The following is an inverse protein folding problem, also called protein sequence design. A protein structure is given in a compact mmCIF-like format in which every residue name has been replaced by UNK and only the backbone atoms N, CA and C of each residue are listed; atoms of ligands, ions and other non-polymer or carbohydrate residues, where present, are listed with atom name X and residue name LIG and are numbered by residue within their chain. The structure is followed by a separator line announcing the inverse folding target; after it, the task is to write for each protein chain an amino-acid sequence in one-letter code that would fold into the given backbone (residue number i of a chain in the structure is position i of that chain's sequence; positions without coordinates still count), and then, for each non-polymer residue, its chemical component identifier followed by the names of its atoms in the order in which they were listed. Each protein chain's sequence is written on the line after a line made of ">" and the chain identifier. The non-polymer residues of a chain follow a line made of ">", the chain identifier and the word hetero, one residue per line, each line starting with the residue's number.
data_IF_798190802352
#
_entry.id   IF_798190802352
#
_cell.length_a   1.000
_cell.length_b   1.000
_cell.length_c   1.000
_cell.angle_alpha   90.00
_cell.angle_beta   90.00
_cell.angle_gamma   90.00
#
_symmetry.space_group_name_H-M   'P 1'
#
loop_
_entity.id
_entity.type
_entity.pdbx_description
1 polymer ?
#
# COMPACT_ATOMS: atom_id res chain seq x y z
N UNK A 1 -3.78 -18.06 -57.58
CA UNK A 1 -2.76 -18.01 -56.13
C UNK A 1 -2.83 -16.31 -55.86
N UNK A 2 -3.66 -15.67 -54.94
CA UNK A 2 -3.35 -14.25 -54.39
C UNK A 2 -3.56 -14.24 -53.24
N UNK A 3 -2.18 -14.19 -52.79
CA UNK A 3 -1.80 -13.82 -51.81
C UNK A 3 -2.20 -12.56 -51.28
N UNK A 4 -2.91 -12.21 -50.61
CA UNK A 4 -3.41 -10.85 -49.29
C UNK A 4 -2.77 -10.64 -49.14
N UNK A 5 -2.38 -9.89 -48.58
CA UNK A 5 -0.63 -9.34 -48.19
C UNK A 5 -1.57 -8.41 -47.06
N UNK A 6 -1.65 -9.50 -45.95
CA UNK A 6 -1.53 -8.80 -45.08
C UNK A 6 -0.83 -7.19 -44.40
N UNK A 7 -1.11 -6.08 -44.34
CA UNK A 7 -0.87 -5.03 -44.35
C UNK A 7 0.09 -5.09 -42.34
N UNK A 8 0.73 -5.54 -42.08
CA UNK A 8 1.47 -5.30 -40.60
C UNK A 8 1.40 -4.31 -40.38
N UNK A 9 0.96 -3.98 -39.18
CA UNK A 9 0.51 -2.80 -38.16
C UNK A 9 1.64 -1.94 -37.67
N UNK A 10 1.97 -0.81 -37.96
CA UNK A 10 3.02 -0.74 -37.54
C UNK A 10 3.36 -0.20 -36.17
N UNK A 11 4.36 -0.06 -35.69
CA UNK A 11 4.75 0.05 -33.59
C UNK A 11 3.75 0.97 -32.91
N UNK A 12 3.46 1.90 -33.96
CA UNK A 12 2.77 3.11 -33.21
C UNK A 12 1.33 3.51 -33.41
N UNK A 13 0.58 2.36 -34.30
CA UNK A 13 -0.29 2.04 -34.38
C UNK A 13 -0.67 0.92 -32.90
N UNK A 14 0.09 -0.09 -33.26
CA UNK A 14 -0.31 -1.14 -31.66
C UNK A 14 -0.39 -0.48 -30.53
N UNK A 15 0.92 0.81 -30.39
CA UNK A 15 0.95 1.37 -29.02
C UNK A 15 -0.33 2.18 -29.17
N UNK A 16 -1.16 3.04 -29.88
CA UNK A 16 -2.32 3.72 -29.77
C UNK A 16 -3.33 2.70 -29.53
N UNK A 17 -3.51 1.68 -30.44
CA UNK A 17 -4.43 0.49 -29.72
C UNK A 17 -4.51 0.18 -28.49
N UNK A 18 -3.28 -0.22 -28.12
CA UNK A 18 -3.58 -0.64 -26.60
C UNK A 18 -3.88 0.52 -25.60
N UNK A 19 -3.23 1.74 -25.86
CA UNK A 19 -3.99 2.95 -25.24
C UNK A 19 -4.92 3.35 -25.10
N UNK A 20 -6.08 3.18 -26.08
CA UNK A 20 -7.17 3.15 -26.55
C UNK A 20 -7.88 1.78 -25.60
N UNK A 21 -7.45 0.44 -25.75
CA UNK A 21 -7.86 -0.86 -25.11
C UNK A 21 -8.09 -0.58 -23.31
N UNK A 22 -7.16 0.29 -22.67
CA UNK A 22 -6.40 0.88 -21.62
C UNK A 22 -7.29 2.07 -21.23
N UNK A 23 -8.02 2.75 -21.77
CA UNK A 23 -9.01 3.46 -21.40
C UNK A 23 -10.25 3.11 -20.81
N UNK A 24 -10.71 2.25 -20.66
CA UNK A 24 -11.99 2.11 -19.20
C UNK A 24 -11.44 1.68 -18.28
N UNK A 25 -10.09 1.69 -18.30
CA UNK A 25 -9.77 1.56 -16.87
C UNK A 25 -9.70 0.01 -15.99
N UNK A 26 -10.67 -0.88 -16.61
CA UNK A 26 -10.81 -2.22 -15.85
C UNK A 26 -10.31 -3.40 -16.37
N UNK A 27 -9.49 -4.62 -15.24
CA UNK A 27 -8.85 -5.61 -15.04
C UNK A 27 -8.65 -5.58 -16.75
N UNK A 28 -9.60 -6.64 -17.14
CA UNK A 28 -9.78 -6.71 -18.32
C UNK A 28 -9.70 -6.17 -19.77
N UNK A 29 -9.78 -4.72 -19.47
CA UNK A 29 -9.21 -3.54 -20.21
C UNK A 29 -7.49 -3.59 -20.71
N UNK A 30 -7.31 -3.67 -19.54
CA UNK A 30 -5.52 -3.85 -19.15
C UNK A 30 -4.92 -4.84 -20.01
N UNK A 31 -5.19 -6.26 -19.43
CA UNK A 31 -5.12 -7.68 -19.62
C UNK A 31 -5.38 -7.51 -21.45
N UNK A 32 -6.12 -7.02 -22.47
CA UNK A 32 -5.96 -6.32 -23.79
C UNK A 32 -5.28 -5.71 -24.19
N UNK A 33 -4.98 -4.35 -23.74
CA UNK A 33 -3.96 -3.86 -23.81
C UNK A 33 -2.72 -4.55 -23.49
N UNK A 34 -2.02 -5.00 -22.36
CA UNK A 34 -1.11 -6.04 -22.21
C UNK A 34 -0.79 -7.51 -23.44
N UNK A 35 -1.54 -8.08 -24.54
CA UNK A 35 -1.67 -8.86 -25.36
C UNK A 35 -1.51 -7.72 -27.06
N UNK A 36 -1.75 -6.71 -26.63
CA UNK A 36 -1.61 -5.80 -28.09
C UNK A 36 -0.20 -5.27 -27.61
N UNK A 37 0.02 -4.80 -26.87
CA UNK A 37 1.40 -4.38 -26.67
C UNK A 37 2.48 -5.42 -27.06
N UNK A 38 2.11 -6.54 -26.46
CA UNK A 38 3.10 -8.14 -26.55
C UNK A 38 3.19 -8.18 -28.47
N UNK A 39 2.16 -7.76 -29.24
CA UNK A 39 2.46 -7.99 -30.55
C UNK A 39 3.44 -7.13 -31.07
N UNK A 40 4.29 -6.09 -30.70
CA UNK A 40 5.47 -5.08 -30.81
C UNK A 40 6.72 -6.16 -31.40
N UNK A 41 6.96 -6.30 -32.32
CA UNK A 41 8.61 -6.74 -32.34
C UNK A 41 9.09 -6.10 -33.42
N UNK A 42 10.89 -6.21 -32.93
CA UNK A 42 11.13 -5.96 -31.96
C UNK A 42 10.55 -5.27 -30.98
N UNK A 43 10.71 -6.00 -29.34
CA UNK A 43 9.90 -4.79 -28.33
C UNK A 43 10.68 -3.12 -28.45
N UNK A 44 10.03 -2.20 -28.51
CA UNK A 44 10.11 -0.68 -28.37
C UNK A 44 10.22 -0.52 -26.47
N UNK A 45 10.90 0.49 -26.09
CA UNK A 45 10.93 0.75 -24.80
C UNK A 45 9.96 1.51 -24.04
N UNK A 46 9.06 1.95 -25.38
CA UNK A 46 7.95 2.52 -24.80
C UNK A 46 6.89 1.75 -24.52
N UNK A 47 6.61 0.89 -25.94
CA UNK A 47 6.03 -0.44 -25.51
C UNK A 47 6.04 -0.95 -24.36
N UNK A 48 7.36 -1.39 -23.69
CA UNK A 48 7.32 -2.41 -22.55
C UNK A 48 7.18 -1.59 -21.18
N UNK A 49 7.39 0.00 -21.32
CA UNK A 49 6.89 0.82 -20.51
C UNK A 49 5.26 0.68 -19.99
N UNK A 50 4.72 0.67 -21.10
CA UNK A 50 3.16 1.03 -21.08
C UNK A 50 2.59 -0.55 -20.99
N UNK A 51 3.60 -1.35 -20.84
CA UNK A 51 2.88 -3.03 -20.74
C UNK A 51 3.18 -3.19 -19.42
N UNK A 52 4.42 -2.71 -19.02
CA UNK A 52 4.80 -2.88 -17.44
C UNK A 52 3.53 -1.91 -16.51
N UNK A 53 3.05 -0.58 -16.95
CA UNK A 53 2.23 0.18 -16.32
C UNK A 53 1.11 -0.91 -16.68
N UNK A 54 0.69 -1.53 -17.87
CA UNK A 54 -0.80 -1.86 -17.66
C UNK A 54 -1.13 -3.01 -16.87
N UNK A 55 0.16 -3.57 -16.61
CA UNK A 55 0.59 -4.99 -15.44
C UNK A 55 0.24 -4.30 -13.98
N UNK A 56 0.82 -3.48 -13.77
CA UNK A 56 0.51 -2.91 -12.42
C UNK A 56 -1.08 -2.81 -12.41
N UNK A 57 -1.49 -1.99 -13.51
CA UNK A 57 -3.36 -1.65 -12.73
C UNK A 57 -4.25 -3.11 -13.28
N UNK A 58 -3.72 -4.18 -13.64
CA UNK A 58 -4.28 -5.29 -13.53
C UNK A 58 -3.72 -6.08 -11.96
N UNK A 59 -2.56 -5.47 -11.55
CA UNK A 59 -2.07 -5.97 -10.17
C UNK A 59 -2.43 -7.59 -9.77
N UNK A 60 -1.55 -7.99 -8.69
CA UNK A 60 -1.33 -9.24 -8.64
C UNK A 60 0.10 -9.61 -8.55
N UNK A 61 1.01 -10.91 -7.98
CA UNK A 61 2.38 -10.71 -7.58
C UNK A 61 2.88 -10.94 -9.14
N UNK A 62 2.20 -12.12 -9.76
CA UNK A 62 2.24 -12.35 -11.42
C UNK A 62 2.77 -11.08 -12.30
N UNK A 63 1.66 -10.12 -11.91
CA UNK A 63 1.88 -8.78 -12.70
C UNK A 63 2.55 -7.86 -12.48
N UNK A 64 2.97 -7.89 -11.16
CA UNK A 64 4.37 -7.08 -9.97
C UNK A 64 5.40 -7.61 -11.11
N UNK A 65 5.25 -8.83 -10.74
CA UNK A 65 6.86 -9.32 -11.89
C UNK A 65 6.93 -9.30 -13.04
N UNK A 66 6.01 -9.62 -13.87
CA UNK A 66 6.10 -8.95 -15.39
C UNK A 66 6.35 -7.29 -15.43
N UNK A 67 5.79 -6.74 -14.40
CA UNK A 67 5.79 -5.22 -14.45
C UNK A 67 7.92 -5.13 -14.31
N UNK A 68 8.01 -5.70 -13.18
CA UNK A 68 9.38 -5.55 -13.29
C UNK A 68 10.37 -6.05 -14.45
N UNK A 69 10.08 -6.94 -14.92
CA UNK A 69 10.57 -8.02 -16.41
C UNK A 69 10.88 -6.83 -17.42
N UNK A 70 9.61 -6.27 -17.57
CA UNK A 70 9.49 -5.24 -18.73
C UNK A 70 9.91 -3.79 -18.42
N UNK A 71 10.63 -3.67 -16.99
CA UNK A 71 10.67 -2.33 -17.24
C UNK A 71 12.21 -2.76 -17.30
N UNK A 72 13.15 -4.17 -16.61
CA UNK A 72 13.95 -4.30 -16.53
C UNK A 72 14.58 -4.06 -18.04
N UNK A 73 13.93 -5.08 -18.71
CA UNK A 73 13.91 -5.14 -20.65
C UNK A 73 14.11 -3.58 -20.83
N UNK A 74 13.36 -2.95 -20.59
CA UNK A 74 13.36 -1.32 -21.52
C UNK A 74 14.49 -0.42 -21.35
N UNK A 75 14.82 -0.60 -19.20
CA UNK A 75 16.17 0.31 -19.15
C UNK A 75 17.39 -0.96 -19.91
N UNK A 76 17.55 -2.42 -20.23
CA UNK A 76 18.27 -2.51 -20.97
C UNK A 76 18.89 -2.44 -22.53
N UNK A 77 17.32 -1.67 -22.99
CA UNK A 77 17.63 -1.20 -24.25
C UNK A 77 18.21 0.03 -24.01
N UNK A 78 17.91 0.94 -23.55
CA UNK A 78 18.27 2.32 -23.01
C UNK A 78 19.87 2.22 -22.96
N UNK A 79 20.42 1.19 -21.99
CA UNK A 79 22.24 0.74 -21.72
C UNK A 79 23.19 0.68 -23.12
N UNK A 80 21.94 -0.20 -23.81
CA UNK A 80 22.63 -0.25 -24.99
C UNK A 80 22.29 1.05 -26.31
N UNK A 81 22.10 1.98 -25.80
CA UNK A 81 21.39 3.10 -27.38
C UNK A 81 22.90 4.12 -26.71
N UNK A 82 23.13 4.02 -25.80
CA UNK A 82 24.10 5.33 -25.34
C UNK A 82 23.86 6.88 -25.20
N UNK A 83 22.20 6.68 -24.91
CA UNK A 83 21.83 7.96 -24.67
C UNK A 83 21.67 8.81 -23.05
N UNK A 84 21.96 9.59 -23.49
CA UNK A 84 21.64 10.72 -22.31
C UNK A 84 21.16 10.18 -21.07
N UNK A 85 21.07 10.93 -19.99
CA UNK A 85 19.56 10.14 -18.77
C UNK A 85 18.29 10.86 -19.57
N UNK A 86 17.94 10.45 -19.77
CA UNK A 86 16.19 10.53 -20.56
C UNK A 86 15.26 11.07 -19.58
N UNK A 87 14.51 11.94 -19.15
CA UNK A 87 13.11 11.64 -18.48
C UNK A 87 12.83 10.40 -18.63
N UNK A 88 12.63 10.11 -19.67
CA UNK A 88 11.85 8.73 -20.11
C UNK A 88 12.54 7.54 -18.73
N UNK A 89 14.28 7.19 -19.06
CA UNK A 89 14.85 6.69 -18.17
C UNK A 89 14.47 6.51 -16.88
N UNK A 90 14.51 7.81 -16.35
CA UNK A 90 14.22 8.36 -14.87
C UNK A 90 12.46 7.89 -14.55
N UNK A 91 11.79 7.64 -15.41
CA UNK A 91 10.32 7.19 -15.03
C UNK A 91 10.10 6.16 -14.92
N UNK A 92 11.49 5.15 -15.54
CA UNK A 92 11.41 3.34 -15.56
C UNK A 92 12.00 3.22 -14.61
N UNK A 93 13.18 3.68 -13.85
CA UNK A 93 13.79 3.30 -12.42
C UNK A 93 12.62 3.89 -11.21
N UNK A 94 12.10 5.28 -11.71
CA UNK A 94 10.93 5.26 -10.77
C UNK A 94 10.13 4.09 -10.49
N UNK A 95 8.89 3.93 -11.57
CA UNK A 95 8.19 2.89 -11.56
C UNK A 95 9.04 1.25 -11.23
N UNK A 96 10.23 1.17 -11.51
CA UNK A 96 10.32 0.16 -11.45
C UNK A 96 10.44 -0.26 -9.53
N UNK A 97 11.62 0.46 -8.73
CA UNK A 97 11.62 1.13 -7.72
C UNK A 97 10.31 1.02 -6.63
N UNK A 98 8.98 1.85 -7.20
CA UNK A 98 7.79 1.19 -6.42
C UNK A 98 7.75 -0.14 -6.50
N UNK A 99 7.68 -0.79 -8.12
CA UNK A 99 6.88 -2.39 -7.77
C UNK A 99 7.89 -3.12 -6.68
N UNK A 100 9.35 -3.04 -6.67
CA UNK A 100 10.18 -3.40 -5.59
C UNK A 100 9.45 -3.41 -4.39
N UNK A 101 9.57 -2.08 -3.78
CA UNK A 101 9.26 -1.68 -2.60
C UNK A 101 7.76 -2.07 -2.32
N UNK A 102 6.95 -2.07 -3.19
CA UNK A 102 5.85 -2.96 -2.78
C UNK A 102 5.70 -4.22 -2.33
N UNK A 103 6.66 -5.14 -3.33
CA UNK A 103 6.69 -6.55 -3.24
C UNK A 103 7.91 -6.34 -1.68
N UNK A 104 8.16 -5.76 -1.10
CA UNK A 104 8.94 -5.77 0.07
C UNK A 104 10.48 -5.90 -0.47
N UNK A 105 10.97 -5.96 -1.91
CA UNK A 105 11.95 -5.85 -1.95
C UNK A 105 12.86 -4.82 -1.85
N UNK A 106 13.38 -4.41 -0.86
CA UNK A 106 13.65 -2.76 -0.54
C UNK A 106 15.04 -2.37 -1.01
N UNK A 107 16.06 -3.42 -1.43
CA UNK A 107 17.38 -3.55 -1.56
C UNK A 107 17.17 -3.04 -3.39
N UNK A 108 16.53 -3.91 -4.07
CA UNK A 108 16.16 -3.39 -5.07
C UNK A 108 15.92 -2.06 -5.58
N UNK A 109 14.78 -1.61 -4.26
CA UNK A 109 13.92 -0.43 -4.86
C UNK A 109 14.79 0.57 -4.15
N UNK A 110 15.49 0.29 -3.02
CA UNK A 110 16.56 1.33 -2.72
C UNK A 110 17.70 1.93 -3.81
N UNK A 111 18.28 0.84 -4.38
CA UNK A 111 19.27 0.64 -5.82
C UNK A 111 18.59 1.52 -6.96
N UNK A 112 17.46 1.08 -6.82
CA UNK A 112 17.13 2.23 -8.29
C UNK A 112 16.15 3.63 -8.19
N UNK A 113 15.91 4.04 -6.80
CA UNK A 113 15.64 5.38 -6.57
C UNK A 113 16.92 5.81 -6.02
N UNK A 114 17.97 5.49 -5.83
CA UNK A 114 19.49 5.80 -5.71
C UNK A 114 19.96 6.47 -7.34
N UNK A 115 19.91 5.43 -8.16
CA UNK A 115 20.00 5.80 -9.08
C UNK A 115 19.30 6.71 -10.09
N UNK A 116 17.88 6.72 -9.77
CA UNK A 116 17.21 7.55 -10.30
C UNK A 116 17.65 9.39 -9.88
N UNK A 117 17.45 9.30 -8.58
CA UNK A 117 18.45 10.68 -8.12
C UNK A 117 19.81 10.69 -8.31
N UNK A 118 20.64 9.88 -8.54
CA UNK A 118 22.18 10.67 -9.36
C UNK A 118 22.06 10.66 -10.60
N UNK A 119 21.54 10.40 -11.08
CA UNK A 119 20.85 10.30 -13.02
C UNK A 119 19.99 11.48 -13.06
N UNK A 120 19.23 11.89 -11.94
CA UNK A 120 18.43 13.71 -12.29
C UNK A 120 19.15 14.59 -11.70
N UNK A 121 20.37 14.32 -11.46
CA UNK A 121 21.26 15.40 -10.34
C UNK A 121 22.18 16.23 -11.56
N UNK A 122 22.14 15.58 -12.71
CA UNK A 122 22.95 15.70 -14.28
C UNK A 122 22.30 16.96 -15.03
N UNK A 123 20.79 17.33 -14.56
CA UNK A 123 20.15 18.44 -15.04
C UNK A 123 19.61 19.69 -14.23
N UNK A 124 19.64 19.96 -14.72
CA UNK A 124 19.15 21.58 -13.60
C UNK A 124 17.29 21.89 -14.71
N UNK A 125 16.73 21.36 -15.83
CA UNK A 125 15.36 21.32 -16.30
C UNK A 125 14.23 20.77 -14.95
N UNK A 126 13.33 21.37 -15.17
CA UNK A 126 12.03 21.29 -14.21
C UNK A 126 11.86 19.78 -14.16
N UNK A 127 11.49 19.05 -15.48
CA UNK A 127 11.25 17.62 -15.10
C UNK A 127 12.32 16.65 -14.39
N UNK A 128 13.73 17.49 -14.41
CA UNK A 128 15.00 16.67 -13.63
C UNK A 128 14.51 16.70 -12.11
N UNK A 129 13.80 17.96 -11.82
CA UNK A 129 13.93 18.65 -10.38
C UNK A 129 12.99 17.67 -9.68
N UNK A 130 11.57 17.90 -10.25
CA UNK A 130 10.19 17.09 -10.04
C UNK A 130 10.84 15.49 -9.70
N UNK A 131 11.59 14.63 -10.30
CA UNK A 131 11.95 13.16 -10.43
C UNK A 131 13.10 13.23 -8.99
N UNK A 132 14.01 13.87 -8.88
CA UNK A 132 14.72 14.39 -7.64
C UNK A 132 13.74 14.65 -6.59
N UNK A 133 12.73 15.64 -6.23
CA UNK A 133 12.23 15.42 -5.24
C UNK A 133 11.33 13.96 -4.87
N UNK A 134 10.25 13.67 -6.13
CA UNK A 134 9.91 12.39 -6.30
C UNK A 134 10.95 10.70 -5.80
N UNK A 135 12.39 11.12 -6.01
CA UNK A 135 13.22 10.10 -5.57
C UNK A 135 13.41 9.85 -4.43
N UNK A 136 13.89 11.29 -3.54
CA UNK A 136 13.93 11.02 -2.07
C UNK A 136 12.68 11.02 -1.51
N UNK A 137 11.97 11.98 -1.74
CA UNK A 137 10.71 10.55 -0.82
C UNK A 137 10.42 9.98 -1.22
N UNK A 138 10.62 8.89 -1.86
CA UNK A 138 10.20 7.55 -2.30
C UNK A 138 11.53 6.28 -1.49
N UNK A 139 12.72 7.34 -1.98
CA UNK A 139 13.38 6.22 -1.12
C UNK A 139 13.15 7.01 0.17
N UNK A 140 13.42 7.84 0.94
CA UNK A 140 12.21 7.83 2.35
C UNK A 140 11.67 6.77 2.84
N UNK A 141 10.09 6.81 2.05
CA UNK A 141 9.47 5.88 2.19
C UNK A 141 9.95 4.89 2.49
N UNK A 142 10.58 4.22 1.53
CA UNK A 142 11.15 2.65 1.86
C UNK A 142 12.11 2.85 2.98
N UNK A 143 13.15 3.74 3.73
CA UNK A 143 13.84 3.59 4.70
C UNK A 143 13.09 3.47 5.80
N UNK A 144 12.02 4.33 6.08
CA UNK A 144 10.90 4.57 6.77
C UNK A 144 10.13 3.18 7.01
N UNK A 145 9.45 1.70 5.97
CA UNK A 145 9.06 0.92 5.74
C UNK A 145 10.42 -0.45 6.16
N UNK A 146 11.49 0.47 6.68
CA UNK A 146 12.81 -0.61 6.77
C UNK A 146 12.91 0.00 8.68
N UNK A 147 12.21 0.92 9.12
CA UNK A 147 12.04 1.59 10.25
C UNK A 147 13.45 2.04 10.41
N UNK A 148 14.54 2.43 9.27
CA UNK A 148 15.43 3.46 9.05
C UNK A 148 15.29 4.46 9.04
N UNK A 149 14.16 5.22 10.57
CA UNK A 149 13.85 6.36 10.41
C UNK A 149 14.50 7.98 10.20
N UNK A 150 15.94 8.16 10.91
CA UNK A 150 16.54 9.11 10.52
C UNK A 150 16.94 9.04 9.56
N UNK A 151 17.34 8.40 8.39
CA UNK A 151 17.46 8.06 6.88
C UNK A 151 15.93 8.35 5.95
N UNK A 152 15.02 7.93 6.78
CA UNK A 152 13.68 8.32 5.79
C UNK A 152 13.51 9.66 6.12
N UNK A 153 13.61 10.24 7.16
CA UNK A 153 13.70 11.89 7.78
C UNK A 153 14.66 12.54 6.98
N UNK A 154 16.20 12.70 6.61
CA UNK A 154 16.70 12.80 6.15
C UNK A 154 16.36 13.57 4.39
N UNK A 155 16.03 12.08 3.61
CA UNK A 155 15.81 11.87 2.40
C UNK A 155 14.04 12.76 1.89
N UNK A 156 13.50 12.75 3.08
CA UNK A 156 12.13 13.33 2.76
C UNK A 156 12.50 15.22 3.02
N UNK A 157 13.13 15.39 3.58
CA UNK A 157 13.60 16.38 3.76
C UNK A 157 14.43 17.56 2.59
N UNK A 158 15.22 16.51 2.20
CA UNK A 158 15.86 16.69 1.30
C UNK A 158 15.11 16.70 -0.10
N UNK A 159 14.16 15.70 -0.03
CA UNK A 159 12.53 15.79 -1.27
C UNK A 159 12.40 16.81 -1.19
N UNK A 160 12.09 17.40 -0.48
CA UNK A 160 11.10 18.52 -0.24
C UNK A 160 11.93 19.96 -0.83
N UNK A 161 12.84 20.21 -0.54
CA UNK A 161 13.69 21.06 -1.62
C UNK A 161 13.68 21.37 -2.74
N UNK A 162 13.34 19.53 -3.71
CA UNK A 162 13.81 19.51 -4.90
C UNK A 162 11.82 20.25 -5.18
N UNK A 163 10.92 20.15 -4.76
CA UNK A 163 9.67 19.85 -4.64
C UNK A 163 9.29 21.53 -5.48
N UNK A 164 8.64 21.40 -6.73
CA UNK A 164 7.92 22.40 -7.42
C UNK A 164 6.92 23.34 -6.22
N UNK A 165 6.31 22.45 -5.29
CA UNK A 165 5.69 22.54 -4.18
C UNK A 165 6.00 22.57 -2.99
N UNK A 166 7.01 22.71 -2.19
CA UNK A 166 7.16 22.41 -1.39
C UNK A 166 6.44 21.77 0.23
N UNK A 167 5.46 23.28 0.19
CA UNK A 167 4.03 22.85 1.23
C UNK A 167 2.93 22.02 0.36
N UNK A 168 3.69 21.58 -0.71
CA UNK A 168 2.82 20.18 -0.77
C UNK A 168 2.04 19.56 0.37
N UNK A 169 0.64 19.56 0.90
CA UNK A 169 0.12 18.31 2.09
C UNK A 169 0.91 17.44 2.44
N UNK A 170 1.30 16.35 1.18
CA UNK A 170 1.85 15.12 1.19
C UNK A 170 3.21 15.23 2.06
N UNK A 171 3.62 15.87 1.60
CA UNK A 171 5.02 15.78 1.61
C UNK A 171 5.35 16.20 3.63
N UNK A 172 4.44 17.20 3.86
CA UNK A 172 4.54 17.52 5.30
C UNK A 172 4.23 16.29 6.36
N UNK A 173 2.94 15.38 5.59
CA UNK A 173 2.39 14.35 6.46
C UNK A 173 2.93 12.86 6.20
N UNK A 174 4.20 12.91 4.94
CA UNK A 174 5.32 11.88 5.57
C UNK A 174 6.58 12.45 6.24
N UNK A 175 6.95 13.22 6.51
CA UNK A 175 7.28 14.24 7.52
C UNK A 175 7.41 13.61 8.67
N UNK A 176 5.83 14.36 9.30
CA UNK A 176 5.54 14.49 10.37
C UNK A 176 5.11 13.00 11.32
N UNK A 177 4.46 12.06 10.47
CA UNK A 177 4.47 10.69 10.56
C UNK A 177 6.07 10.31 11.18
N UNK A 178 6.54 10.48 9.99
CA UNK A 178 8.13 9.49 10.74
C UNK A 178 8.75 10.57 11.69
N UNK A 179 8.17 11.62 12.15
CA UNK A 179 8.49 12.62 13.04
C UNK A 179 7.79 11.72 14.35
N UNK A 180 6.38 11.91 14.15
CA UNK A 180 5.63 11.00 15.68
C UNK A 180 6.40 9.50 15.74
N UNK A 181 6.33 8.78 14.89
CA UNK A 181 7.21 7.75 15.07
C UNK A 181 8.88 7.57 15.86
N UNK A 182 9.26 8.57 15.48
CA UNK A 182 10.90 8.74 16.05
C UNK A 182 10.89 8.92 17.14
N UNK A 183 9.57 9.81 17.49
CA UNK A 183 9.38 10.61 19.13
C UNK A 183 8.48 9.47 20.12
N UNK A 184 7.80 8.56 19.43
CA UNK A 184 7.18 7.17 20.26
C UNK A 184 8.27 6.35 20.57
N UNK A 185 8.83 6.07 19.34
CA UNK A 185 10.44 5.35 19.90
C UNK A 185 11.19 5.80 21.20
N UNK A 186 11.77 7.07 20.95
CA UNK A 186 12.33 7.76 21.83
C UNK A 186 11.75 7.38 23.04
N UNK A 187 10.17 7.86 23.31
CA UNK A 187 9.74 7.49 25.11
C UNK A 187 9.72 5.81 25.08
N UNK A 188 9.27 5.11 24.32
CA UNK A 188 9.60 3.67 24.50
C UNK A 188 11.18 3.19 25.12
N UNK A 189 12.78 3.79 24.86
CA UNK A 189 13.49 3.47 24.83
C UNK A 189 13.64 4.42 26.33
N UNK A 190 13.23 5.61 26.76
CA UNK A 190 13.51 6.21 27.69
C UNK A 190 12.71 5.61 29.38
N UNK A 191 11.67 4.88 28.66
CA UNK A 191 10.75 4.02 29.93
C UNK A 191 11.35 2.79 30.32
N UNK A 192 12.28 1.82 29.40
CA UNK A 192 12.95 1.13 29.15
C UNK A 192 14.02 1.07 30.03
N UNK A 193 14.84 2.72 30.23
CA UNK A 193 15.71 2.87 30.78
C UNK A 193 15.64 3.30 32.51
N UNK A 194 14.15 3.09 32.63
CA UNK A 194 13.80 4.06 34.42
C UNK A 194 13.24 1.95 35.09
N UNK A 195 13.67 0.95 34.21
CA UNK A 195 13.44 0.02 34.51
C UNK A 195 14.64 -0.59 35.44
N UNK A 196 15.98 -0.35 35.28
CA UNK A 196 17.30 -0.96 35.76
C UNK A 196 17.96 -0.27 36.34
N UNK A 197 17.86 0.46 37.84
CA UNK A 197 18.55 1.11 38.52
C UNK A 197 18.41 0.92 40.52
N UNK A 198 18.60 -0.30 40.36
CA UNK A 198 19.45 -0.97 41.73
C UNK A 198 20.32 -2.03 41.34
N UNK A 199 21.73 -1.43 41.02
CA UNK A 199 22.42 -2.45 41.37
C UNK A 199 24.07 -0.98 41.39
N UNK A 200 24.24 -0.08 42.60
CA UNK A 200 25.60 0.28 42.51
C UNK A 200 26.87 -1.07 42.21
N UNK A 201 27.64 -1.09 41.25
CA UNK A 201 29.20 -1.09 42.09
C UNK A 201 29.85 -0.22 40.66
N UNK A 202 30.57 0.74 42.23
CA UNK A 202 31.88 1.37 41.27
C UNK A 202 33.29 0.61 40.73
N UNK A 203 33.64 0.75 39.65
CA UNK A 203 35.15 0.93 39.75
C UNK A 203 35.55 1.83 38.46
N UNK A 204 35.98 3.38 38.86
CA UNK A 204 37.02 3.74 38.05
C UNK A 204 37.92 2.88 37.30
N UNK A 205 38.42 2.56 35.93
CA UNK A 205 39.40 3.27 35.76
C UNK A 205 39.99 3.54 34.05
N UNK A 206 40.89 4.56 34.50
CA UNK A 206 41.43 5.64 33.26
C UNK A 206 42.07 4.68 32.00
N UNK A 207 41.70 4.81 30.36
CA UNK A 207 42.65 4.62 29.96
C UNK A 207 42.50 5.31 28.63
N UNK A 208 43.74 6.29 28.24
CA UNK A 208 43.70 7.65 27.26
C UNK A 208 43.93 6.72 25.98
N UNK A 209 43.44 7.76 24.91
CA UNK A 209 43.75 8.08 23.52
C UNK A 209 43.83 6.68 22.66
N UNK A 210 42.75 7.27 21.80
CA UNK A 210 42.90 7.26 20.22
C UNK A 210 41.65 8.53 19.66
N UNK A 211 42.24 9.04 18.53
CA UNK A 211 41.50 9.82 18.01
C UNK A 211 40.88 9.42 16.71
N UNK A 212 39.61 9.48 16.90
CA UNK A 212 38.85 9.83 15.79
C UNK A 212 37.75 10.44 15.79
N UNK A 213 37.48 11.90 16.25
CA UNK A 213 36.38 13.12 15.81
C UNK A 213 35.77 12.00 14.46
N UNK A 214 34.94 11.72 14.25
CA UNK A 214 33.47 11.94 13.61
C UNK A 214 32.78 12.55 14.34
N UNK A 215 32.00 13.68 14.22
CA UNK A 215 31.39 14.52 14.65
C UNK A 215 29.95 13.86 14.57
N UNK A 216 29.34 13.17 15.18
CA UNK A 216 28.15 13.11 16.18
C UNK A 216 28.08 14.53 17.01
N UNK A 217 27.19 15.43 16.10
CA UNK A 217 26.47 16.41 16.25
C UNK A 217 25.38 15.88 16.44
N UNK A 218 25.09 15.82 17.75
CA UNK A 218 23.73 15.46 18.38
C UNK A 218 22.46 16.59 18.37
N UNK A 219 22.34 16.67 17.01
CA UNK A 219 21.46 17.47 16.97
C UNK A 219 19.98 16.97 17.50
N UNK A 220 19.78 18.01 18.61
CA UNK A 220 18.80 17.98 19.66
C UNK A 220 18.16 18.77 18.89
N UNK A 221 17.18 18.27 17.88
CA UNK A 221 16.10 19.34 16.89
C UNK A 221 14.54 19.37 18.55
N UNK A 222 14.94 20.25 19.09
CA UNK A 222 13.43 21.28 19.46
C UNK A 222 12.17 21.14 18.49
N UNK A 223 12.07 19.74 18.79
CA UNK A 223 10.56 19.44 18.20
C UNK A 223 9.74 19.86 18.38
N UNK A 224 9.13 21.48 17.70
CA UNK A 224 7.89 22.43 18.33
C UNK A 224 6.67 21.58 18.53
N UNK A 225 6.02 22.03 19.83
CA UNK A 225 4.78 21.28 19.88
C UNK A 225 4.28 21.13 18.72
N UNK A 226 2.88 20.11 18.69
CA UNK A 226 2.13 19.79 17.20
C UNK A 226 0.94 20.73 17.43
N UNK A 227 1.18 21.47 18.26
CA UNK A 227 -0.46 22.48 18.18
C UNK A 227 -0.02 23.87 17.49
N UNK A 228 1.34 24.23 17.09
CA UNK A 228 1.83 25.42 16.35
C UNK A 228 1.79 25.29 14.83
N UNK A 229 2.02 23.87 14.95
CA UNK A 229 2.25 23.70 13.14
C UNK A 229 0.89 23.67 12.09
N UNK A 230 -0.44 23.41 13.32
CA UNK A 230 -1.55 23.41 12.64
C UNK A 230 -1.83 24.46 11.64
N UNK A 231 -1.29 26.22 12.27
CA UNK A 231 -1.56 27.54 11.61
C UNK A 231 -0.81 27.69 9.99
N UNK A 232 0.69 27.10 10.14
CA UNK A 232 1.07 27.40 9.10
C UNK A 232 0.82 27.22 7.70
N UNK A 233 0.05 25.78 7.51
CA UNK A 233 0.04 24.72 6.35
C UNK A 233 -1.13 25.20 5.40
N UNK A 234 -1.59 26.46 5.80
CA UNK A 234 -3.03 26.63 5.00
C UNK A 234 -3.14 27.72 3.72
N UNK A 235 -2.02 27.60 3.06
CA UNK A 235 -2.39 28.45 1.53
C UNK A 235 -1.72 27.36 0.69
N UNK A 236 -1.98 27.02 -0.56
CA UNK A 236 -1.57 26.65 -1.61
C UNK A 236 -1.35 24.87 -1.85
N UNK A 237 -2.20 24.46 -2.63
CA UNK A 237 -1.74 23.13 -3.30
C UNK A 237 -2.75 22.85 -3.82
N UNK A 238 -3.11 23.14 -5.50
CA UNK A 238 -4.07 22.57 -6.06
C UNK A 238 -3.30 21.14 -6.81
N UNK A 239 -2.00 20.60 -6.25
CA UNK A 239 -1.38 19.83 -6.77
C UNK A 239 -1.28 18.25 -5.97
N UNK A 240 -2.00 18.30 -4.88
CA UNK A 240 -2.11 16.74 -3.76
C UNK A 240 -3.07 16.26 -4.01
N UNK A 241 -3.31 14.84 -3.99
CA UNK A 241 -4.53 14.50 -4.20
C UNK A 241 -5.57 14.14 -3.43
N UNK A 242 -5.09 14.45 -2.28
CA UNK A 242 -6.23 14.95 -1.25
C UNK A 242 -5.70 16.58 -0.61
N UNK A 243 -6.96 17.04 -0.09
CA UNK A 243 -6.60 19.13 0.96
C UNK A 243 -5.55 18.71 1.92
N UNK A 244 -4.78 19.22 2.62
CA UNK A 244 -4.39 19.50 3.79
C UNK A 244 -5.26 18.77 5.07
N UNK A 245 -6.78 19.30 4.93
CA UNK A 245 -7.23 18.87 6.50
C UNK A 245 -7.32 16.75 6.01
N UNK A 246 -7.32 16.66 5.27
CA UNK A 246 -7.27 15.35 4.85
C UNK A 246 -5.80 14.50 5.55
N UNK A 247 -4.72 15.00 5.17
CA UNK A 247 -3.53 14.48 5.75
C UNK A 247 -3.91 15.09 7.00
N UNK A 248 -4.10 15.90 7.73
CA UNK A 248 -3.92 16.50 8.78
C UNK A 248 -4.90 15.59 9.90
N UNK A 249 -6.23 15.17 9.20
CA UNK A 249 -7.00 14.27 10.14
C UNK A 249 -6.50 12.70 9.89
N UNK A 250 -5.86 12.15 9.11
CA UNK A 250 -4.56 11.11 9.05
C UNK A 250 -4.04 10.96 10.09
N UNK A 251 -2.64 12.29 10.28
CA UNK A 251 -2.02 12.31 11.24
C UNK A 251 -2.54 12.02 12.99
N UNK A 252 -3.90 12.75 13.05
CA UNK A 252 -4.69 13.03 14.21
C UNK A 252 -5.22 11.63 14.53
N UNK A 253 -5.83 10.74 13.52
CA UNK A 253 -6.21 9.19 13.60
C UNK A 253 -5.28 8.48 14.10
N UNK A 254 -3.81 8.96 13.45
CA UNK A 254 -2.55 7.64 14.09
C UNK A 254 -2.05 7.86 15.67
N UNK A 255 -2.69 9.31 15.47
CA UNK A 255 -2.08 9.59 17.34
C UNK A 255 -3.55 8.96 18.03
N UNK A 256 -4.33 8.62 17.78
CA UNK A 256 -5.82 8.34 18.55
C UNK A 256 -6.76 9.62 18.51
N UNK A 257 -6.50 10.70 18.55
CA UNK A 257 -7.24 12.05 18.62
C UNK A 257 -8.41 11.54 17.50
N UNK A 258 -9.20 10.63 17.41
CA UNK A 258 -10.31 10.13 16.21
C UNK A 258 -11.64 11.29 16.26
N UNK A 259 -11.57 12.30 17.42
CA UNK A 259 -12.66 13.06 17.47
C UNK A 259 -12.15 14.70 16.53
N UNK A 260 -10.63 15.25 17.05
CA UNK A 260 -10.33 16.19 16.39
C UNK A 260 -9.67 15.53 14.33
N UNK A 261 -9.61 14.54 14.49
CA UNK A 261 -9.45 13.36 12.97
C UNK A 261 -10.99 13.79 12.08
N UNK A 262 -11.93 13.27 12.86
CA UNK A 262 -13.36 13.46 12.18
C UNK A 262 -13.62 14.94 11.64
N UNK A 263 -13.38 15.83 12.64
CA UNK A 263 -13.44 17.15 11.65
C UNK A 263 -12.70 17.60 11.09
N UNK A 264 -11.41 17.56 10.92
CA UNK A 264 -10.44 17.70 9.89
C UNK A 264 -11.32 17.11 8.45
N UNK A 265 -11.37 15.74 8.38
CA UNK A 265 -11.87 15.32 7.79
C UNK A 265 -13.22 15.20 7.26
N UNK A 266 -14.11 16.07 7.85
CA UNK A 266 -15.53 16.56 7.85
C UNK A 266 -15.00 17.93 6.77
N UNK A 267 -14.01 18.77 7.47
CA UNK A 267 -13.95 19.83 6.01
C UNK A 267 -12.88 19.63 5.06
N UNK A 268 -12.44 18.19 5.07
CA UNK A 268 -11.90 17.79 3.48
C UNK A 268 -12.58 17.06 3.17
N UNK A 269 -13.86 16.81 3.42
CA UNK A 269 -14.73 16.18 2.54
C UNK A 269 -15.73 17.63 2.01
N UNK A 270 -15.82 18.64 2.39
CA UNK A 270 -16.09 19.77 1.78
C UNK A 270 -15.55 20.46 0.70
N UNK A 271 -14.49 20.09 0.42
CA UNK A 271 -13.10 20.78 -0.41
C UNK A 271 -13.22 19.54 -1.34
N UNK A 272 -13.60 18.15 -1.34
CA UNK A 272 -13.15 16.93 -2.49
C UNK A 272 -14.41 17.55 -3.87
N UNK A 273 -13.50 17.34 -4.98
CA UNK A 273 -14.62 16.95 -6.08
C UNK A 273 -14.83 15.88 -7.01
N UNK A 274 -14.38 14.96 -6.74
CA UNK A 274 -14.60 13.70 -7.30
C UNK A 274 -15.26 12.77 -6.30
N UNK A 275 -15.83 11.99 -6.30
CA UNK A 275 -16.78 11.07 -5.92
C UNK A 275 -15.69 9.83 -5.78
N UNK A 276 -14.58 9.48 -6.05
CA UNK A 276 -13.31 8.66 -5.16
C UNK A 276 -12.96 8.80 -4.23
N UNK A 277 -12.91 10.54 -4.36
CA UNK A 277 -12.06 11.59 -2.78
C UNK A 277 -13.14 11.22 -1.95
N UNK A 278 -14.44 12.32 -2.12
CA UNK A 278 -15.35 11.86 -1.30
C UNK A 278 -16.14 10.12 -0.67
N UNK A 279 -15.86 9.65 -1.78
CA UNK A 279 -15.74 8.31 -0.56
C UNK A 279 -14.58 7.71 0.39
N UNK A 280 -13.31 7.90 0.25
CA UNK A 280 -12.53 7.87 0.61
C UNK A 280 -12.49 8.68 2.08
N UNK A 281 -12.72 9.87 1.96
CA UNK A 281 -12.72 11.09 3.28
C UNK A 281 -13.90 10.34 4.23
N UNK A 282 -15.28 9.85 3.30
CA UNK A 282 -16.39 9.40 4.10
C UNK A 282 -16.00 8.06 4.63
N UNK A 283 -15.24 6.86 3.98
CA UNK A 283 -14.61 5.71 4.72
C UNK A 283 -13.72 6.47 5.72
N UNK A 284 -12.86 7.07 6.07
CA UNK A 284 -11.98 7.71 6.60
C UNK A 284 -12.86 8.26 8.01
N UNK A 285 -13.84 8.43 7.60
CA UNK A 285 -14.76 9.28 9.09
C UNK A 285 -15.43 8.32 9.58
N UNK A 286 -16.02 7.28 8.62
CA UNK A 286 -16.20 6.32 9.40
C UNK A 286 -15.74 5.64 10.36
N UNK A 287 -14.26 5.52 9.70
CA UNK A 287 -13.44 4.65 10.93
C UNK A 287 -12.77 5.07 12.02
N UNK A 288 -13.30 6.48 11.67
CA UNK A 288 -12.72 7.49 13.55
C UNK A 288 -14.19 7.31 14.27
N UNK A 289 -15.35 7.15 13.44
CA UNK A 289 -16.38 7.03 14.47
C UNK A 289 -16.67 5.89 14.77
N UNK A 290 -16.13 4.68 14.27
CA UNK A 290 -16.05 3.47 14.38
C UNK A 290 -15.21 3.36 16.19
N UNK A 291 -13.77 4.03 16.06
CA UNK A 291 -13.26 3.87 17.06
C UNK A 291 -13.43 4.86 17.95
N UNK A 292 -14.15 5.55 17.74
CA UNK A 292 -15.41 6.21 19.11
C UNK A 292 -16.07 5.48 19.59
N UNK A 293 -16.86 4.17 18.98
CA UNK A 293 -17.65 3.73 19.80
C UNK A 293 -19.39 4.01 19.36
N UNK A 294 -19.09 5.01 18.36
CA UNK A 294 -20.40 5.07 17.88
C UNK A 294 -20.89 4.38 16.39
N UNK A 295 -21.08 2.99 16.40
CA UNK A 295 -21.37 2.07 15.22
C UNK A 295 -22.28 2.58 13.91
N UNK A 296 -23.27 2.89 14.95
CA UNK A 296 -24.33 3.23 13.67
C UNK A 296 -24.04 4.50 12.94
N UNK A 297 -23.46 5.39 13.42
CA UNK A 297 -23.00 6.35 12.62
C UNK A 297 -21.64 6.16 11.74
N UNK A 298 -21.00 4.85 12.09
CA UNK A 298 -19.61 4.86 11.50
C UNK A 298 -20.72 3.86 10.08
N UNK A 299 -21.64 2.65 10.14
CA UNK A 299 -22.46 2.34 9.48
C UNK A 299 -23.08 3.63 8.29
N UNK A 300 -23.81 4.16 8.89
CA UNK A 300 -24.28 5.16 7.63
C UNK A 300 -23.15 6.16 6.81
N UNK A 301 -21.96 6.37 7.87
CA UNK A 301 -20.87 7.03 6.61
C UNK A 301 -20.19 6.27 5.91
N UNK A 302 -20.16 4.68 5.94
CA UNK A 302 -19.91 3.57 5.45
C UNK A 302 -21.07 3.73 4.47
N UNK A 303 -22.35 3.43 3.87
CA UNK A 303 -23.03 3.13 3.41
C UNK A 303 -23.32 4.73 1.98
N UNK A 304 -22.99 5.61 3.12
CA UNK A 304 -22.68 7.16 2.00
C UNK A 304 -21.56 6.96 1.28
N UNK A 305 -20.58 6.19 1.77
CA UNK A 305 -19.43 6.05 1.07
C UNK A 305 -19.48 5.13 -0.22
N UNK A 306 -20.39 4.08 -0.07
CA UNK A 306 -20.64 2.80 -0.92
C UNK A 306 -21.57 3.76 -2.11
N UNK A 307 -22.05 4.75 -1.33
CA UNK A 307 -23.42 5.40 -2.71
C UNK A 307 -22.36 6.03 -3.83
N UNK A 308 -21.58 6.87 -3.44
CA UNK A 308 -20.37 7.46 -3.65
C UNK A 308 -18.99 6.73 -4.56
N UNK A 309 -18.87 5.66 -4.30
CA UNK A 309 -17.80 4.88 -5.09
C UNK A 309 -18.27 3.40 -4.71
N UNK A 310 -19.39 2.91 -5.73
CA UNK A 310 -19.95 1.40 -5.17
C UNK A 310 -18.13 0.25 -5.48
N UNK A 311 -17.37 0.94 -6.11
CA UNK A 311 -15.91 0.44 -6.36
C UNK A 311 -15.18 0.10 -5.37
N UNK A 312 -15.26 0.59 -4.28
CA UNK A 312 -14.36 0.90 -3.49
C UNK A 312 -14.15 0.12 -2.23
N UNK A 313 -13.54 -0.95 -2.82
CA UNK A 313 -13.54 -2.41 -2.11
C UNK A 313 -13.51 -2.68 -0.46
N UNK A 314 -12.58 -1.21 0.28
CA UNK A 314 -12.01 -1.07 1.40
C UNK A 314 -13.53 -0.81 2.40
N UNK A 315 -14.19 0.35 1.45
CA UNK A 315 -15.95 0.50 2.08
C UNK A 315 -16.46 -0.59 2.28
N UNK A 316 -16.98 -0.87 1.27
CA UNK A 316 -17.74 -2.45 0.85
C UNK A 316 -17.47 -3.22 2.04
N UNK A 317 -15.92 -3.82 2.12
CA UNK A 317 -15.21 -4.75 3.26
C UNK A 317 -16.05 -4.39 4.51
N UNK A 318 -15.65 -3.01 4.81
CA UNK A 318 -15.69 -2.73 6.24
C UNK A 318 -17.34 -3.01 6.42
N UNK A 319 -18.39 -2.59 5.60
CA UNK A 319 -20.04 -2.72 5.71
C UNK A 319 -20.13 -4.00 6.12
N UNK A 320 -19.34 -4.76 5.24
CA UNK A 320 -19.72 -6.38 4.92
C UNK A 320 -19.11 -7.04 6.47
N UNK A 321 -18.21 -6.31 7.36
CA UNK A 321 -17.78 -6.90 8.38
C UNK A 321 -18.92 -6.71 9.72
N UNK A 322 -19.47 -4.85 9.17
CA UNK A 322 -20.77 -4.51 10.32
C UNK A 322 -21.82 -5.05 10.39
N UNK A 323 -22.08 -5.79 8.88
CA UNK A 323 -23.74 -6.37 9.05
C UNK A 323 -22.96 -7.94 9.36
N UNK A 324 -22.31 -8.33 9.45
CA UNK A 324 -21.67 -9.57 10.04
C UNK A 324 -21.82 -9.21 11.81
N UNK A 325 -21.39 -8.41 12.28
CA UNK A 325 -21.40 -8.25 13.51
C UNK A 325 -22.57 -8.17 13.80
N UNK A 326 -23.28 -7.44 13.05
CA UNK A 326 -25.00 -7.47 13.75
C UNK A 326 -26.18 -9.05 13.66
N UNK A 327 -24.88 -9.81 13.02
CA UNK A 327 -25.52 -10.97 12.63
C UNK A 327 -26.33 -11.05 11.35
N UNK A 328 -26.58 -10.11 10.35
CA UNK A 328 -26.87 -10.02 9.38
C UNK A 328 -26.25 -10.79 8.16
N UNK A 329 -26.20 -12.10 8.78
CA UNK A 329 -25.33 -12.95 7.87
C UNK A 329 -25.83 -13.00 6.19
N UNK A 330 -26.85 -13.21 5.88
CA UNK A 330 -26.89 -12.94 4.58
C UNK A 330 -26.91 -11.81 3.86
N UNK A 331 -27.09 -10.73 4.23
CA UNK A 331 -26.72 -9.20 4.30
C UNK A 331 -25.20 -8.84 3.63
N UNK A 332 -24.68 -9.33 5.30
CA UNK A 332 -22.74 -9.57 4.79
C UNK A 332 -22.13 -10.11 3.86
N UNK A 333 -22.72 -11.42 3.54
CA UNK A 333 -22.62 -12.67 2.31
C UNK A 333 -22.39 -11.84 1.27
N UNK A 334 -23.44 -11.18 0.93
CA UNK A 334 -23.80 -10.36 -0.16
C UNK A 334 -23.05 -8.98 -0.32
N UNK A 335 -22.54 -8.36 0.88
CA UNK A 335 -21.63 -7.30 0.89
C UNK A 335 -20.29 -7.74 0.20
N UNK A 336 -20.20 -9.11 1.06
CA UNK A 336 -18.42 -9.48 1.27
C UNK A 336 -18.24 -10.14 -0.14
N UNK A 337 -19.42 -10.70 -0.87
CA UNK A 337 -19.09 -10.87 -2.26
C UNK A 337 -19.22 -9.77 -2.99
N UNK A 338 -19.51 -8.87 -2.98
CA UNK A 338 -19.04 -7.78 -4.16
C UNK A 338 -17.95 -7.06 -3.60
N UNK A 339 -17.33 -7.08 -2.18
CA UNK A 339 -16.28 -6.67 -2.11
C UNK A 339 -14.88 -7.54 -2.81
N UNK A 340 -15.33 -8.79 -2.65
CA UNK A 340 -14.39 -9.80 -3.26
C UNK A 340 -14.83 -9.77 -5.02
N UNK A 341 -15.84 -9.07 -5.30
CA UNK A 341 -15.30 -9.17 -6.73
C UNK A 341 -14.51 -7.60 -7.43
N UNK A 342 -14.50 -6.51 -6.41
CA UNK A 342 -13.94 -5.70 -6.40
C UNK A 342 -12.12 -5.91 -6.00
N UNK A 343 -11.76 -6.84 -5.00
CA UNK A 343 -10.90 -7.07 -4.54
C UNK A 343 -10.20 -8.56 -4.98
N UNK A 344 -10.28 -9.17 -5.83
CA UNK A 344 -10.51 -10.78 -5.36
C UNK A 344 -9.58 -11.78 -4.98
N UNK A 345 -8.37 -10.90 -4.61
CA UNK A 345 -7.23 -11.34 -3.89
C UNK A 345 -6.83 -10.87 -2.61
N UNK A 346 -7.88 -10.07 -1.86
CA UNK A 346 -7.61 -9.62 -0.54
C UNK A 346 -7.88 -11.21 0.71
N UNK A 347 -7.01 -11.12 1.23
CA UNK A 347 -7.00 -12.20 2.39
C UNK A 347 -7.99 -12.21 2.73
N UNK A 348 -8.09 -10.56 3.63
CA UNK A 348 -9.29 -10.34 4.89
C UNK A 348 -10.80 -10.40 4.39
N UNK A 349 -11.15 -10.17 2.84
CA UNK A 349 -11.92 -10.60 2.53
C UNK A 349 -12.36 -11.51 2.52
N UNK A 350 -11.57 -12.70 1.91
CA UNK A 350 -11.92 -13.93 1.81
C UNK A 350 -12.20 -14.44 2.98
N UNK A 351 -11.55 -14.45 3.94
CA UNK A 351 -11.22 -15.15 5.26
C UNK A 351 -12.60 -14.73 5.95
N UNK A 352 -12.85 -13.14 6.01
CA UNK A 352 -14.47 -12.78 7.09
C UNK A 352 -15.63 -13.56 6.08
N UNK A 353 -15.52 -13.66 4.45
CA UNK A 353 -16.64 -14.00 4.02
C UNK A 353 -16.72 -15.95 4.05
N UNK A 354 -15.63 -16.28 4.81
CA UNK A 354 -15.37 -17.66 4.46
C UNK A 354 -16.19 -18.00 5.83
N UNK A 355 -15.79 -16.90 7.32
CA UNK A 355 -15.94 -17.26 8.98
C UNK A 355 -17.92 -17.28 8.40
N UNK A 356 -18.40 -15.83 7.70
CA UNK A 356 -20.08 -15.97 7.34
C UNK A 356 -20.23 -17.25 6.87
N UNK A 357 -19.85 -18.18 5.42
CA UNK A 357 -19.99 -19.21 5.34
C UNK A 357 -20.10 -19.99 6.32
N UNK A 358 -19.06 -20.18 7.36
CA UNK A 358 -19.72 -21.43 8.18
C UNK A 358 -20.53 -21.49 9.32
N UNK A 359 -20.27 -19.76 9.98
CA UNK A 359 -21.57 -19.45 10.95
C UNK A 359 -23.40 -19.81 9.96
N UNK A 360 -23.14 -19.98 8.47
CA UNK A 360 -24.21 -20.27 7.91
C UNK A 360 -24.40 -22.00 7.88
N UNK A 361 -23.75 -22.58 7.87
CA UNK A 361 -23.57 -24.25 7.75
C UNK A 361 -22.71 -24.43 6.34
N UNK A 362 -22.81 -23.28 5.79
CA UNK A 362 -21.97 -23.40 4.10
C UNK A 362 -20.66 -23.84 4.12
N UNK A 363 -20.17 -24.87 4.85
CA UNK A 363 -18.66 -25.26 5.10
C UNK A 363 -18.00 -25.59 3.50
N UNK A 364 -18.38 -26.30 2.46
CA UNK A 364 -17.96 -26.05 1.50
C UNK A 364 -17.56 -25.03 0.83
N UNK A 365 -18.40 -23.80 0.81
CA UNK A 365 -17.49 -22.71 0.57
C UNK A 365 -16.88 -21.93 1.39
N UNK A 366 -16.74 -21.89 2.77
CA UNK A 366 -15.87 -21.20 3.64
C UNK A 366 -14.59 -22.26 3.20
N UNK A 367 -14.59 -23.64 3.06
CA UNK A 367 -13.56 -24.05 2.60
C UNK A 367 -12.71 -23.51 1.56
N UNK A 368 -13.76 -23.31 0.10
CA UNK A 368 -12.94 -22.60 -1.18
C UNK A 368 -12.20 -21.42 -0.44
N UNK A 369 -13.28 -20.04 -0.19
CA UNK A 369 -12.83 -19.07 0.19
C UNK A 369 -11.33 -19.34 1.19
N UNK A 370 -10.94 -20.10 2.39
CA UNK A 370 -10.16 -20.07 3.00
C UNK A 370 -8.88 -21.19 2.49
N UNK A 371 -9.01 -21.62 1.70
CA UNK A 371 -7.84 -22.31 0.40
C UNK A 371 -7.74 -21.36 -0.31
N UNK A 372 -8.38 -20.47 -0.96
CA UNK A 372 -7.68 -19.40 -1.55
C UNK A 372 -6.85 -18.30 -1.17
N UNK A 373 -7.58 -17.92 0.16
CA UNK A 373 -6.97 -16.60 1.22
C UNK A 373 -5.36 -17.21 1.27
N UNK A 374 -5.41 -18.88 1.73
CA UNK A 374 -4.26 -19.67 2.10
C UNK A 374 -3.31 -19.47 0.67
N UNK A 375 -3.51 -19.40 -0.01
CA UNK A 375 -2.94 -19.47 -1.35
C UNK A 375 -2.38 -17.95 -1.92
N UNK A 376 -2.87 -17.24 -1.43
CA UNK A 376 -2.71 -15.83 -1.69
C UNK A 376 -1.72 -15.34 -0.84
N UNK A 377 -1.81 -15.75 1.03
CA UNK A 377 -1.12 -15.14 2.16
C UNK A 377 0.19 -15.80 2.46
N UNK A 378 0.66 -16.58 1.49
CA UNK A 378 2.28 -17.46 2.12
C UNK A 378 3.01 -16.44 3.12
N UNK A 379 2.48 -16.92 4.86
CA UNK A 379 3.17 -16.56 5.87
C UNK A 379 2.80 -17.65 6.70
N UNK A 380 3.35 -17.51 7.69
CA UNK A 380 3.23 -18.74 9.08
C UNK A 380 1.91 -19.41 9.38
N UNK A 381 0.90 -18.19 9.86
CA UNK A 381 -0.54 -18.03 10.06
C UNK A 381 -1.17 -19.29 9.04
N UNK A 382 -1.15 -19.34 7.90
CA UNK A 382 -1.21 -20.45 6.78
C UNK A 382 -1.51 -22.28 8.04
N UNK A 383 -0.28 -22.25 8.06
CA UNK A 383 0.21 -23.82 9.09
C UNK A 383 -0.31 -23.47 9.92
N UNK A 384 -0.22 -22.70 10.90
CA UNK A 384 -1.57 -22.98 12.19
C UNK A 384 -2.54 -23.11 12.07
N UNK A 385 -3.10 -22.58 10.98
CA UNK A 385 -4.79 -22.83 10.89
C UNK A 385 -4.97 -24.10 9.96
N UNK A 386 -4.13 -24.31 8.76
CA UNK A 386 -4.18 -25.68 8.56
C UNK A 386 -4.38 -27.13 9.59
N UNK A 387 -3.23 -27.00 10.14
CA UNK A 387 -3.21 -27.95 11.94
C UNK A 387 -4.26 -28.08 12.40
N UNK A 388 -5.25 -26.86 13.09
CA UNK A 388 -6.24 -26.52 13.40
C UNK A 388 -7.76 -27.09 12.41
N UNK A 389 -7.70 -27.08 11.54
CA UNK A 389 -8.46 -27.55 10.55
C UNK A 389 -8.62 -29.09 10.32
N UNK A 390 -7.14 -29.67 10.15
CA UNK A 390 -6.82 -31.11 10.33
C UNK A 390 -7.28 -31.62 11.55
N UNK A 391 -7.14 -31.23 12.65
CA UNK A 391 -7.39 -31.59 13.96
C UNK A 391 -8.84 -31.52 13.63
N UNK A 392 -9.50 -30.42 13.86
CA UNK A 392 -11.56 -30.58 13.40
C UNK A 392 -11.97 -31.83 12.43
N UNK A 393 -11.09 -31.92 11.75
CA UNK A 393 -11.62 -33.27 10.33
C UNK A 393 -11.56 -34.48 11.26
N UNK A 394 -10.38 -34.95 11.75
CA UNK A 394 -9.83 -36.05 12.64
C UNK A 394 -11.01 -36.23 13.57
N UNK A 395 -11.00 -35.46 14.73
CA UNK A 395 -12.22 -35.43 15.51
C UNK A 395 -13.41 -35.61 15.31
N UNK A 396 -14.34 -35.18 13.99
CA UNK A 396 -15.35 -35.54 13.57
C UNK A 396 -15.43 -36.69 13.37
N UNK A 397 -14.22 -37.70 12.60
CA UNK A 397 -13.87 -38.76 11.71
C UNK A 397 -14.00 -39.87 12.61
N UNK A 398 -13.50 -39.92 13.99
CA UNK A 398 -13.37 -40.25 15.14
C UNK A 398 -14.85 -40.46 15.98
N UNK A 399 -15.10 -39.81 15.61
CA UNK A 399 -16.62 -39.54 16.65
C UNK A 399 -17.91 -40.37 15.62
N UNK A 400 -18.02 -40.51 14.68
CA UNK A 400 -18.40 -41.09 13.62
C UNK A 400 -18.44 -42.40 13.46
N UNK A 401 -16.90 -42.86 13.47
CA UNK A 401 -16.54 -44.23 13.50
C UNK A 401 -16.63 -45.00 15.69
N UNK A 402 -16.88 -44.20 16.24
CA UNK A 402 -17.21 -44.20 17.97
C UNK A 402 -18.69 -44.94 17.60
N UNK A 403 -19.82 -43.93 17.33
CA UNK A 403 -20.97 -43.92 16.91
C UNK A 403 -21.28 -44.95 16.34
N UNK A 404 -20.75 -45.55 15.35
CA UNK A 404 -20.95 -46.33 14.38
C UNK A 404 -20.65 -48.10 14.94
N UNK A 405 -19.57 -47.97 15.79
CA UNK A 405 -18.86 -48.98 16.62
C UNK A 405 -20.24 -49.37 17.68
N UNK A 406 -20.62 -48.68 18.52
CA UNK A 406 -21.50 -48.20 19.28
C UNK A 406 -22.91 -48.93 19.11
N UNK A 407 -23.40 -48.56 17.67
CA UNK A 407 -24.45 -48.93 16.90
C UNK A 407 -24.61 -50.74 16.73
N UNK A 408 -23.34 -50.96 16.26
CA UNK A 408 -22.98 -52.51 15.90
C UNK A 408 -22.93 -53.30 17.32
N UNK A 409 -22.62 -52.63 18.44
CA UNK A 409 -22.61 -53.56 19.57
C UNK A 409 -24.01 -53.97 20.48
N UNK A 410 -25.06 -52.55 19.66
CA UNK A 410 -26.52 -52.76 20.37
C UNK A 410 -27.06 -53.38 19.63
N UNK A 411 -26.96 -53.94 18.47
CA UNK A 411 -27.78 -54.63 17.49
C UNK A 411 -27.36 -56.22 17.20
N UNK A 412 -25.87 -56.78 17.66
CA UNK A 412 -25.40 -58.01 18.13
C UNK A 412 -26.00 -58.57 19.63
#
# INVERSE_FOLDING_TARGET
>A
MLVVSATSKTTAELVKEGCALAKDGTPNAFLNAIKKFSEINPPAVDALYLRGNAHLKVGGPKHNQQAIDDFSKALSLYDNSNEKPSVSKLRIYYKRAWVHHVLGEYDQALSDYSELINRARCSKEQDYKDFLSKGYISRGLVYESMQLLHKALADIEEGKKWAQHPNNPYYNYCLERVRITLKERQNELDDDEDVEDTEQDSENDNDKDDKSKEEDEQVRCQIPPSEDIGKKMTTESKNAKYDENYYHALLLSEQGNNMKALENFKQAFSSTTNDSQKAECLFRQGLCQYQLGQKDDAQYLFEQAQKCDPKHARNVFRLGMMQAADRNYKEALQTLTTACKYAPNSVDILYERASIFEKLGRLDEAMYDRRRAMQLGRSVSATVIILQDRLRQLKAEVLQQGESAIRRLKMG
#
